data_IF_357384196519
#
_entry.id   IF_357384196519
#
_cell.length_a   1.000
_cell.length_b   1.000
_cell.length_c   1.000
_cell.angle_alpha   90.00
_cell.angle_beta   90.00
_cell.angle_gamma   90.00
#
_symmetry.space_group_name_H-M   'P 1'
#
loop_
_entity.id
_entity.type
_entity.pdbx_description
1 polymer ?
#
# COMPACT_ATOMS: atom_id res chain seq x y z
N UNK A 1 26.87 -15.28 6.21
CA UNK A 1 26.69 -16.23 5.10
C UNK A 1 26.71 -15.90 3.51
N UNK A 2 25.42 -15.04 3.18
CA UNK A 2 25.90 -14.66 1.87
C UNK A 2 27.00 -13.78 0.91
N UNK A 3 27.14 -12.86 2.25
CA UNK A 3 28.34 -11.82 2.39
C UNK A 3 29.64 -12.68 2.73
N UNK A 4 30.08 -13.50 3.17
CA UNK A 4 30.83 -14.31 3.47
C UNK A 4 31.18 -15.13 2.46
N UNK A 5 30.96 -15.34 1.77
CA UNK A 5 30.65 -16.61 0.42
C UNK A 5 30.97 -15.86 -0.77
N UNK A 6 30.14 -14.22 -0.71
CA UNK A 6 30.67 -13.40 -2.05
C UNK A 6 32.42 -12.69 -1.35
N UNK A 7 32.71 -12.52 -0.36
CA UNK A 7 33.78 -12.10 0.13
C UNK A 7 35.20 -13.29 -0.27
N UNK A 8 34.44 -14.60 -0.93
CA UNK A 8 35.31 -15.39 -1.37
C UNK A 8 35.42 -16.81 -0.54
N UNK A 9 34.52 -16.89 0.74
CA UNK A 9 34.48 -18.35 1.51
C UNK A 9 33.90 -18.97 0.81
N UNK A 10 34.73 -20.46 1.02
CA UNK A 10 34.00 -21.54 0.30
C UNK A 10 32.35 -21.87 1.06
N UNK A 11 31.86 -22.30 0.26
CA UNK A 11 29.90 -22.27 0.33
C UNK A 11 29.87 -23.49 1.64
N UNK A 12 30.97 -25.00 1.04
CA UNK A 12 31.06 -25.72 2.33
C UNK A 12 31.03 -25.10 3.70
N UNK A 13 32.92 -24.48 4.29
CA UNK A 13 32.88 -23.81 5.46
C UNK A 13 31.45 -23.01 6.22
N UNK A 14 30.94 -22.16 5.57
CA UNK A 14 29.85 -21.34 5.67
C UNK A 14 28.67 -21.90 5.62
N UNK A 15 28.35 -23.38 5.24
CA UNK A 15 27.10 -24.05 5.42
C UNK A 15 27.76 -24.65 6.68
N UNK A 16 28.57 -25.17 7.20
CA UNK A 16 29.36 -25.86 8.30
C UNK A 16 29.00 -25.29 9.72
N UNK A 17 29.69 -23.49 9.55
CA UNK A 17 29.34 -22.69 10.50
C UNK A 17 27.89 -22.16 10.56
N UNK A 18 27.23 -22.14 9.97
CA UNK A 18 26.09 -21.41 10.00
C UNK A 18 24.77 -23.23 10.73
N UNK A 19 25.75 -24.03 10.28
CA UNK A 19 24.18 -25.02 10.53
C UNK A 19 23.18 -25.47 9.40
N UNK A 20 23.58 -25.20 8.20
CA UNK A 20 22.54 -25.16 6.83
C UNK A 20 23.07 -26.31 5.65
N UNK A 21 22.13 -26.33 5.37
CA UNK A 21 22.56 -27.13 4.39
C UNK A 21 23.04 -26.38 3.11
N UNK A 22 23.92 -26.97 1.88
CA UNK A 22 23.97 -26.12 0.90
C UNK A 22 22.77 -25.86 0.12
N UNK A 23 21.58 -26.56 -0.11
CA UNK A 23 20.35 -26.29 -0.71
C UNK A 23 19.78 -25.23 -0.07
N UNK A 24 19.93 -25.17 1.13
CA UNK A 24 19.07 -23.85 2.36
C UNK A 24 20.08 -22.57 1.93
N UNK A 25 21.15 -22.95 2.04
CA UNK A 25 22.15 -21.90 1.32
C UNK A 25 22.10 -20.96 0.23
N UNK A 26 21.79 -21.66 -0.82
CA UNK A 26 21.18 -21.64 -2.58
C UNK A 26 20.00 -20.58 -2.32
N UNK A 27 18.77 -21.38 -1.54
CA UNK A 27 17.28 -20.55 -1.81
C UNK A 27 17.74 -19.26 -1.13
N UNK A 28 18.72 -19.22 0.14
CA UNK A 28 19.09 -17.98 0.27
C UNK A 28 19.71 -16.51 -0.46
N UNK A 29 20.66 -17.27 -1.13
CA UNK A 29 21.34 -16.92 -2.02
C UNK A 29 20.46 -16.14 -3.38
N UNK A 30 19.58 -17.04 -4.10
CA UNK A 30 18.66 -16.42 -4.51
C UNK A 30 17.76 -15.53 -3.90
N UNK A 31 17.14 -15.54 -3.28
CA UNK A 31 16.30 -14.34 -2.35
C UNK A 31 17.39 -13.39 -1.77
N UNK A 32 18.07 -13.56 -1.78
CA UNK A 32 19.23 -12.17 -1.13
C UNK A 32 20.13 -11.76 -1.41
N UNK A 33 20.50 -12.93 -2.47
CA UNK A 33 21.94 -12.26 -3.21
C UNK A 33 22.02 -11.73 -4.13
N UNK A 34 23.33 -10.41 -3.96
CA UNK A 34 23.47 -9.10 -4.41
C UNK A 34 22.09 -8.39 -4.20
N UNK A 35 21.21 -8.33 -2.74
CA UNK A 35 20.94 -7.58 -2.24
C UNK A 35 22.03 -6.96 -0.84
N UNK A 36 21.86 -5.22 -1.14
CA UNK A 36 22.92 -4.59 0.00
C UNK A 36 22.64 -4.46 0.93
N UNK A 37 22.90 -4.62 2.52
CA UNK A 37 22.27 -4.68 3.91
C UNK A 37 21.72 -2.87 3.36
N UNK A 38 22.11 -2.00 2.87
CA UNK A 38 21.59 -0.66 2.37
C UNK A 38 20.34 -0.49 1.89
N UNK A 39 19.89 -1.87 0.80
CA UNK A 39 18.95 -2.26 0.35
C UNK A 39 17.55 -2.42 0.72
N UNK A 40 18.04 -3.45 1.87
CA UNK A 40 17.06 -3.87 2.20
C UNK A 40 16.34 -2.52 3.76
N UNK A 41 17.19 -2.15 4.20
CA UNK A 41 16.66 -0.87 4.87
C UNK A 41 16.39 0.21 4.40
N UNK A 42 16.51 0.06 2.97
CA UNK A 42 16.12 1.10 2.07
C UNK A 42 14.48 0.65 1.55
N UNK A 43 14.70 -0.67 1.50
CA UNK A 43 12.75 -1.06 1.02
C UNK A 43 12.25 -1.08 2.43
N UNK A 44 12.69 -1.48 3.35
CA UNK A 44 11.47 -1.20 4.54
C UNK A 44 11.30 -0.02 5.34
N UNK A 45 11.97 1.06 4.77
CA UNK A 45 11.69 2.56 5.08
C UNK A 45 10.89 2.49 3.80
N UNK A 46 11.17 2.38 2.68
CA UNK A 46 10.14 2.52 1.64
C UNK A 46 8.34 1.84 1.85
N UNK A 47 8.73 0.95 2.80
CA UNK A 47 7.00 0.13 2.70
C UNK A 47 6.52 1.01 4.04
N UNK A 48 7.68 1.15 5.38
CA UNK A 48 6.80 1.95 6.47
C UNK A 48 6.28 3.26 5.78
N UNK A 49 6.73 3.82 5.11
CA UNK A 49 6.28 5.32 4.49
C UNK A 49 5.16 5.10 3.66
N UNK A 50 5.35 4.13 2.37
CA UNK A 50 3.54 3.51 1.75
C UNK A 50 2.88 2.91 2.83
N UNK A 51 2.97 2.32 4.11
CA UNK A 51 1.77 2.43 4.86
C UNK A 51 1.51 3.65 5.44
N UNK A 52 2.34 4.49 5.75
CA UNK A 52 1.82 5.72 6.12
C UNK A 52 0.77 6.30 5.08
N UNK A 53 1.37 6.65 3.67
CA UNK A 53 0.56 7.06 3.15
C UNK A 53 -0.43 6.75 2.49
N UNK A 54 -1.01 5.15 2.25
CA UNK A 54 -2.20 4.95 2.30
C UNK A 54 -2.75 5.01 3.46
N UNK A 55 -2.74 5.38 4.24
CA UNK A 55 -3.32 5.38 6.05
C UNK A 55 -3.96 7.12 5.97
N UNK A 56 -3.07 7.93 5.31
CA UNK A 56 -3.36 8.78 5.59
C UNK A 56 -4.42 9.45 3.76
N UNK A 57 -4.29 8.67 2.50
CA UNK A 57 -4.59 8.72 2.12
C UNK A 57 -6.50 8.41 2.15
N UNK A 58 -6.58 7.08 2.84
CA UNK A 58 -7.88 6.35 3.60
C UNK A 58 -8.51 7.70 4.55
N UNK A 59 -7.99 8.11 5.38
CA UNK A 59 -7.92 8.91 6.40
C UNK A 59 -8.50 10.28 5.35
N UNK A 60 -7.71 10.58 4.59
CA UNK A 60 -8.63 12.12 4.05
C UNK A 60 -10.08 11.38 2.58
N UNK A 61 -9.88 10.29 2.38
CA UNK A 61 -10.92 9.85 1.37
C UNK A 61 -12.17 9.72 2.61
N UNK A 62 -12.36 9.55 3.66
CA UNK A 62 -12.87 9.23 4.75
C UNK A 62 -14.10 10.36 4.67
N UNK A 63 -13.89 11.30 4.86
CA UNK A 63 -14.55 12.57 4.74
C UNK A 63 -15.55 12.66 3.26
N UNK A 64 -15.03 12.61 2.46
CA UNK A 64 -15.46 12.12 1.24
C UNK A 64 -17.12 11.23 1.48
N UNK A 65 -17.09 10.61 2.03
CA UNK A 65 -18.08 9.51 1.91
C UNK A 65 -19.00 10.00 3.05
N UNK A 66 -18.34 10.47 4.53
CA UNK A 66 -19.57 10.66 5.43
C UNK A 66 -20.29 12.52 5.07
N UNK A 67 -19.51 13.12 4.10
CA UNK A 67 -20.77 14.39 3.70
C UNK A 67 -21.32 14.16 2.88
N UNK A 68 -21.29 13.37 1.85
CA UNK A 68 -21.64 12.35 0.90
C UNK A 68 -23.33 12.46 1.34
N UNK A 69 -23.58 11.88 2.35
CA UNK A 69 -24.64 11.20 3.09
C UNK A 69 -25.74 12.78 4.13
N UNK A 70 -24.74 13.40 3.95
CA UNK A 70 -25.55 14.79 4.96
C UNK A 70 -26.30 15.65 3.54
N UNK A 71 -25.76 15.86 2.25
CA UNK A 71 -26.74 16.68 1.55
C UNK A 71 -28.02 15.86 1.10
N UNK A 72 -28.94 16.17 1.36
CA UNK A 72 -30.54 15.93 0.82
C UNK A 72 -30.38 15.89 -0.46
N UNK A 73 -30.45 14.95 -1.46
CA UNK A 73 -31.03 15.01 -2.49
C UNK A 73 -32.15 15.12 -2.90
N UNK A 74 -32.80 16.66 -3.63
CA UNK A 74 -33.87 17.00 -4.00
C UNK A 74 -34.30 17.98 -2.65
N UNK A 75 -33.44 18.87 -3.41
CA UNK A 75 -35.32 20.37 -3.39
C UNK A 75 -35.58 20.33 -4.72
N UNK A 76 -36.27 20.16 -5.43
CA UNK A 76 -36.96 20.21 -6.54
C UNK A 76 -37.38 21.83 -6.52
N UNK A 77 -36.61 23.27 -6.87
CA UNK A 77 -37.26 24.27 -7.15
C UNK A 77 -38.18 24.51 -8.24
N UNK A 78 -39.94 23.68 -8.22
CA UNK A 78 -40.51 24.22 -9.47
C UNK A 78 -41.25 24.98 -9.13
N UNK A 79 -40.44 26.77 -9.36
CA UNK A 79 -41.72 27.75 -9.75
C UNK A 79 -43.06 27.20 -11.16
N UNK A 80 -44.03 26.94 -10.12
CA UNK A 80 -45.32 26.50 -10.97
C UNK A 80 -45.76 28.19 -10.76
N UNK A 81 -45.40 28.84 -11.99
CA UNK A 81 -46.23 30.01 -12.41
C UNK A 81 -47.20 29.13 -13.41
N UNK A 82 -48.97 29.14 -13.49
CA UNK A 82 -49.58 29.10 -14.27
C UNK A 82 -50.69 29.56 -14.62
N UNK A 83 -50.97 31.17 -14.52
CA UNK A 83 -52.29 31.53 -15.02
C UNK A 83 -53.72 30.60 -15.52
N UNK A 84 -55.03 29.94 -14.44
CA UNK A 84 -56.07 30.03 -15.04
C UNK A 84 -57.03 30.64 -14.72
N UNK A 85 -57.55 31.69 -15.66
CA UNK A 85 -59.10 32.22 -16.05
C UNK A 85 -59.96 31.42 -15.62
N UNK A 86 -60.68 31.53 -14.83
CA UNK A 86 -62.16 31.91 -14.59
C UNK A 86 -63.46 30.49 -15.20
N UNK A 87 -64.18 29.92 -15.06
CA UNK A 87 -65.65 29.28 -14.99
C UNK A 87 -66.12 29.11 -13.53
N UNK A 88 -67.18 29.63 -12.87
CA UNK A 88 -68.26 30.62 -13.09
C UNK A 88 -69.17 29.46 -13.71
N UNK A 89 -70.00 28.87 -12.92
CA UNK A 89 -71.07 27.90 -13.00
C UNK A 89 -71.25 26.30 -12.89
#
# INVERSE_FOLDING_TARGET
>A
MIKEQESGEKTADVCRRHGISSATFYKYKSKYGGMEPSDAKRLRALEDENGKLKKLLADQMLPSRAIATQYPAGQETTRCCETSTQKKW
#
